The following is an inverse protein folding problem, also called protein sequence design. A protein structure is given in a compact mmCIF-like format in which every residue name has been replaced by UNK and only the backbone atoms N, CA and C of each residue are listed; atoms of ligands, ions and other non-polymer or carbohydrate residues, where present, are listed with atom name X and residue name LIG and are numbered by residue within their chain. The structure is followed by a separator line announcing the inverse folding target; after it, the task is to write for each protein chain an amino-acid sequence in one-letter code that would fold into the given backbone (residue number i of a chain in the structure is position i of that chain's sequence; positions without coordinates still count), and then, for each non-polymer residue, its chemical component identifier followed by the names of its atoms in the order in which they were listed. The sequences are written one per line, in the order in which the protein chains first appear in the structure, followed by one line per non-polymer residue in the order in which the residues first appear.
data_IF_212426429860
#
_entry.id   IF_212426429860
#
_cell.length_a   1.000
_cell.length_b   1.000
_cell.length_c   1.000
_cell.angle_alpha   90.00
_cell.angle_beta   90.00
_cell.angle_gamma   90.00
#
_symmetry.space_group_name_H-M   'P 1'
#
loop_
_entity.id
_entity.type
_entity.pdbx_description
1 polymer ?
#
# COMPACT_ATOMS: atom_id res chain seq x y z
N UNK A 1 6.06 24.21 24.82
CA UNK A 1 7.74 24.89 25.42
C UNK A 1 8.74 24.82 26.38
N UNK A 2 8.06 24.83 27.64
CA UNK A 2 8.57 25.01 28.55
C UNK A 2 9.46 23.80 29.44
N UNK A 3 8.56 22.23 29.25
CA UNK A 3 8.49 21.22 29.74
C UNK A 3 9.74 20.85 28.78
N UNK A 4 9.62 20.97 27.39
CA UNK A 4 10.65 20.40 26.59
C UNK A 4 11.85 21.02 27.08
N UNK A 5 11.85 22.59 27.03
CA UNK A 5 13.50 23.13 27.88
C UNK A 5 14.32 22.47 28.84
N UNK A 6 13.34 22.30 29.33
CA UNK A 6 13.54 21.66 30.97
C UNK A 6 14.00 19.94 30.48
N UNK A 7 13.37 19.53 29.85
CA UNK A 7 13.85 17.90 29.63
C UNK A 7 15.58 18.19 29.08
N UNK A 8 15.38 19.06 27.83
CA UNK A 8 16.88 19.32 26.75
C UNK A 8 17.93 19.73 27.82
N UNK A 9 17.51 21.00 28.78
CA UNK A 9 18.43 21.26 29.80
C UNK A 9 19.14 20.06 31.10
N UNK A 10 18.21 19.06 31.39
CA UNK A 10 18.17 18.06 32.38
C UNK A 10 18.98 16.63 31.29
N UNK A 11 18.81 16.81 30.53
CA UNK A 11 19.58 15.87 29.12
C UNK A 11 20.93 15.91 29.05
N UNK A 12 21.20 17.35 28.49
CA UNK A 12 22.52 18.22 28.47
C UNK A 12 23.53 17.91 29.89
N UNK A 13 22.91 18.06 30.78
CA UNK A 13 23.63 17.98 32.19
C UNK A 13 23.65 16.60 32.58
N UNK A 14 22.90 15.82 32.62
CA UNK A 14 23.48 14.20 33.36
C UNK A 14 23.43 13.30 31.98
N UNK A 15 25.17 13.06 32.54
CA UNK A 15 25.40 11.23 31.45
C UNK A 15 24.69 10.36 31.14
N UNK A 16 24.32 9.93 30.15
CA UNK A 16 23.68 8.83 30.13
C UNK A 16 24.32 7.54 31.10
N UNK A 17 25.30 7.85 31.25
CA UNK A 17 25.84 6.25 31.95
C UNK A 17 25.43 6.41 33.74
N UNK A 18 24.73 8.12 33.53
CA UNK A 18 24.18 8.66 35.00
C UNK A 18 22.79 8.33 35.30
N UNK A 19 21.79 7.99 34.41
CA UNK A 19 20.90 8.01 33.96
C UNK A 19 20.54 7.06 35.36
N UNK A 20 19.16 6.71 35.44
CA UNK A 20 18.46 5.12 36.05
C UNK A 20 18.22 4.52 34.55
N UNK A 21 18.12 3.24 34.80
CA UNK A 21 18.19 1.93 34.05
C UNK A 21 16.81 2.12 33.45
N UNK A 22 15.63 2.88 33.78
CA UNK A 22 14.55 2.65 33.51
C UNK A 22 14.51 3.59 32.20
N UNK A 23 15.13 4.79 32.85
CA UNK A 23 15.37 5.98 31.93
C UNK A 23 16.48 6.15 30.03
N UNK A 24 17.18 5.14 30.58
CA UNK A 24 18.12 4.75 29.90
C UNK A 24 17.78 3.62 28.71
N UNK A 25 16.60 2.75 29.20
CA UNK A 25 15.67 1.88 28.35
C UNK A 25 14.91 2.39 27.88
N UNK A 26 13.98 3.39 28.14
CA UNK A 26 12.64 4.47 27.79
C UNK A 26 13.41 5.44 26.29
N UNK A 27 15.01 5.66 26.82
CA UNK A 27 16.00 6.55 25.33
C UNK A 27 15.91 5.40 24.77
N UNK A 28 16.71 4.14 24.87
CA UNK A 28 17.18 3.32 24.13
C UNK A 28 16.27 2.43 22.96
N UNK A 29 14.81 2.57 23.68
CA UNK A 29 13.66 2.11 23.06
C UNK A 29 13.25 3.25 21.97
N UNK A 30 13.34 4.97 22.61
CA UNK A 30 12.44 6.01 21.85
C UNK A 30 13.88 6.00 20.54
N UNK A 31 14.94 5.79 20.54
CA UNK A 31 15.96 5.83 19.41
C UNK A 31 15.71 4.93 18.52
N UNK A 32 15.42 3.35 18.68
CA UNK A 32 15.09 2.24 17.97
C UNK A 32 13.77 2.79 16.78
N UNK A 33 12.20 3.57 17.78
CA UNK A 33 11.93 4.00 17.22
C UNK A 33 11.70 5.29 16.05
N UNK A 34 12.99 6.24 16.60
CA UNK A 34 13.19 7.43 15.96
C UNK A 34 14.06 6.89 14.50
N UNK A 35 14.87 5.56 14.57
CA UNK A 35 15.36 5.02 13.59
C UNK A 35 14.20 4.47 12.47
N UNK A 36 13.22 3.62 12.92
CA UNK A 36 12.02 3.54 12.13
C UNK A 36 11.80 4.70 11.73
N UNK A 37 10.97 5.97 11.93
CA UNK A 37 10.42 6.93 11.46
C UNK A 37 11.49 7.47 10.08
N UNK A 38 12.53 7.31 10.87
CA UNK A 38 13.60 8.07 9.84
C UNK A 38 13.74 7.39 8.77
N UNK A 39 13.40 5.76 8.50
CA UNK A 39 13.62 4.89 7.59
C UNK A 39 12.36 5.27 6.51
N UNK A 40 11.59 6.18 6.93
CA UNK A 40 9.99 6.46 5.87
C UNK A 40 10.13 7.66 5.69
N UNK A 41 11.80 8.35 5.61
CA UNK A 41 11.56 9.70 5.11
C UNK A 41 11.92 10.82 5.95
N UNK A 42 12.19 11.96 5.30
CA UNK A 42 12.19 13.37 6.22
C UNK A 42 10.79 13.92 7.12
N UNK A 43 11.02 14.53 7.94
CA UNK A 43 9.54 14.90 8.66
C UNK A 43 9.38 16.06 7.00
N UNK A 44 10.12 17.06 6.19
CA UNK A 44 9.22 17.13 5.32
C UNK A 44 8.52 16.22 4.26
N UNK A 45 9.20 15.05 3.91
CA UNK A 45 8.82 14.02 3.09
C UNK A 45 6.61 14.01 3.89
N UNK A 46 7.07 13.35 5.18
CA UNK A 46 5.46 13.03 5.97
C UNK A 46 4.55 14.11 6.15
N UNK A 47 5.49 15.53 6.23
CA UNK A 47 4.57 16.54 6.15
C UNK A 47 3.69 16.73 4.73
N UNK A 48 4.24 16.61 4.00
CA UNK A 48 3.46 16.76 2.47
C UNK A 48 2.61 15.45 2.24
N UNK A 49 2.97 14.52 2.46
CA UNK A 49 2.14 13.20 2.61
C UNK A 49 0.67 13.51 3.27
N UNK A 50 0.90 13.86 4.72
CA UNK A 50 -0.45 13.80 5.85
C UNK A 50 -1.26 15.89 5.23
N UNK A 51 -0.53 16.39 4.06
CA UNK A 51 -1.19 17.48 4.05
C UNK A 51 -1.58 16.99 2.64
N UNK A 52 -1.40 16.57 1.93
CA UNK A 52 -1.62 15.30 0.53
C UNK A 52 -3.00 14.94 0.89
N UNK A 53 -2.99 13.86 1.76
CA UNK A 53 -4.18 13.06 2.30
C UNK A 53 -5.16 14.46 3.07
N UNK A 54 -4.83 15.34 3.72
CA UNK A 54 -6.00 16.04 3.93
C UNK A 54 -6.93 17.12 3.34
N UNK A 55 -5.68 17.44 2.08
CA UNK A 55 -6.73 18.10 0.84
C UNK A 55 -7.16 17.29 -0.06
N UNK A 56 -6.90 15.59 -0.10
CA UNK A 56 -8.17 14.98 -0.66
C UNK A 56 -6.76 14.62 -2.10
N UNK A 57 -5.83 14.93 -2.06
CA UNK A 57 -4.33 14.71 -3.44
C UNK A 57 -4.18 13.26 -3.26
N UNK A 58 -4.43 12.74 -2.24
CA UNK A 58 -3.39 11.09 -2.32
C UNK A 58 -4.61 10.25 -2.55
N UNK A 59 -3.53 9.82 -3.85
CA UNK A 59 -4.66 8.63 -4.54
C UNK A 59 -4.20 7.29 -3.99
N UNK A 60 -4.85 5.87 -4.03
CA UNK A 60 -4.06 4.37 -3.57
C UNK A 60 -4.94 3.84 -4.27
N UNK A 61 -3.73 3.26 -5.15
CA UNK A 61 -3.91 2.51 -6.27
C UNK A 61 -3.96 1.21 -5.96
N UNK A 62 -4.52 0.06 -6.49
CA UNK A 62 -4.43 -1.26 -6.33
C UNK A 62 -3.45 -2.40 -6.48
N UNK A 63 -2.26 -1.28 -7.42
CA UNK A 63 -1.35 -2.32 -7.79
C UNK A 63 -0.43 -1.19 -8.71
N UNK A 64 0.44 -1.83 -9.26
CA UNK A 64 2.05 -0.84 -9.86
C UNK A 64 1.86 -1.50 -11.02
N UNK A 65 2.45 -0.87 -12.00
CA UNK A 65 3.05 -1.04 -13.32
C UNK A 65 4.06 -2.12 -12.95
N UNK A 66 4.25 -2.99 -13.65
CA UNK A 66 4.94 -4.24 -13.91
C UNK A 66 4.50 -5.29 -12.30
N UNK A 67 3.48 -4.78 -11.93
CA UNK A 67 2.51 -6.18 -11.44
C UNK A 67 2.07 -7.03 -12.18
N UNK A 68 1.39 -8.09 -11.76
CA UNK A 68 0.91 -9.29 -12.64
C UNK A 68 -0.36 -9.08 -11.76
N UNK A 69 -1.43 -9.15 -12.29
CA UNK A 69 -3.11 -9.23 -12.48
C UNK A 69 -3.29 -10.42 -13.19
N UNK A 70 -4.77 -10.75 -12.60
CA UNK A 70 -4.90 -11.94 -13.48
C UNK A 70 -7.00 -12.07 -13.88
N UNK A 71 -7.26 -11.93 -15.12
CA UNK A 71 -7.69 -11.89 -15.81
C UNK A 71 -9.09 -13.23 -15.59
N UNK A 72 -10.17 -13.13 -15.34
CA UNK A 72 -10.79 -14.37 -15.83
C UNK A 72 -11.27 -14.13 -16.98
N UNK A 73 -11.10 -15.69 -18.47
CA UNK A 73 -11.50 -15.25 -19.22
C UNK A 73 -12.90 -16.41 -19.43
N UNK A 74 -13.81 -16.19 -20.61
CA UNK A 74 -14.62 -16.52 -20.99
C UNK A 74 -14.58 -17.12 -22.39
N UNK A 75 -15.38 -18.00 -22.98
CA UNK A 75 -15.03 -19.00 -23.91
C UNK A 75 -15.56 -18.34 -25.54
N UNK A 76 -15.58 -17.27 -25.51
CA UNK A 76 -16.04 -16.48 -27.00
C UNK A 76 -15.16 -16.69 -27.97
N UNK A 77 -13.70 -16.49 -27.78
CA UNK A 77 -12.84 -16.40 -29.33
C UNK A 77 -11.25 -17.61 -28.70
N UNK A 78 -11.28 -17.96 -27.70
CA UNK A 78 -9.99 -18.85 -27.41
C UNK A 78 -10.63 -20.16 -26.62
N UNK A 79 -9.82 -21.29 -26.91
CA UNK A 79 -10.34 -22.59 -25.93
C UNK A 79 -9.52 -22.29 -24.65
N UNK A 80 -10.81 -22.12 -23.53
CA UNK A 80 -10.58 -21.96 -22.29
C UNK A 80 -11.25 -21.32 -21.54
N UNK A 81 -11.93 -22.16 -20.10
CA UNK A 81 -11.96 -21.26 -19.11
C UNK A 81 -10.93 -20.99 -18.32
N UNK A 82 -10.13 -20.00 -17.86
CA UNK A 82 -9.16 -19.90 -16.97
C UNK A 82 -8.79 -18.52 -16.57
N UNK A 83 -8.00 -18.50 -16.32
CA UNK A 83 -6.98 -17.37 -15.93
C UNK A 83 -6.06 -16.85 -16.69
N UNK A 84 -6.06 -15.62 -16.72
CA UNK A 84 -4.86 -15.44 -17.78
C UNK A 84 -4.06 -13.98 -17.69
N UNK A 85 -2.88 -14.78 -16.58
CA UNK A 85 -2.38 -13.06 -16.19
C UNK A 85 -1.78 -11.45 -17.11
N UNK A 86 -2.00 -10.83 -16.78
CA UNK A 86 -1.71 -9.54 -17.16
C UNK A 86 -0.37 -8.75 -16.68
N UNK A 87 0.44 -7.94 -17.83
CA UNK A 87 1.68 -7.54 -16.58
C UNK A 87 0.63 -5.76 -17.00
N UNK A 88 0.79 -4.99 -15.66
CA UNK A 88 0.33 -3.90 -15.38
C UNK A 88 1.19 -2.90 -16.10
N UNK A 89 0.44 -1.94 -17.45
CA UNK A 89 1.30 -0.78 -17.75
C UNK A 89 1.29 0.30 -17.08
N UNK A 90 -0.11 0.76 -16.23
CA UNK A 90 -0.29 2.05 -15.75
C UNK A 90 -1.36 1.51 -14.97
N UNK A 91 -2.09 2.49 -13.87
CA UNK A 91 -3.07 2.76 -13.51
C UNK A 91 -3.62 4.27 -14.05
N UNK A 92 -4.50 4.20 -14.53
CA UNK A 92 -5.37 5.46 -14.80
C UNK A 92 -6.39 5.93 -14.54
N UNK A 93 -6.22 7.00 -13.39
CA UNK A 93 -7.49 7.69 -12.36
C UNK A 93 -8.00 8.76 -13.36
N UNK A 94 -9.18 8.96 -13.35
CA UNK A 94 -10.37 9.82 -13.78
C UNK A 94 -11.92 10.34 -13.08
N UNK A 95 -10.90 10.72 -11.99
CA UNK A 95 -11.63 11.12 -10.79
C UNK A 95 -11.93 10.88 -9.57
N UNK A 96 -12.73 11.19 -8.63
CA UNK A 96 -12.42 10.86 -7.17
C UNK A 96 -12.69 9.14 -7.63
N UNK A 97 -11.84 8.09 -6.83
CA UNK A 97 -11.87 7.08 -6.55
C UNK A 97 -12.22 6.11 -8.13
N UNK A 98 -12.37 6.90 -9.17
CA UNK A 98 -12.51 5.98 -10.67
C UNK A 98 -11.15 5.63 -11.04
N UNK A 99 -10.84 4.73 -11.20
CA UNK A 99 -9.56 3.90 -12.27
C UNK A 99 -9.89 2.95 -12.68
N UNK A 100 -8.80 2.77 -14.08
CA UNK A 100 -8.15 1.47 -14.18
C UNK A 100 -7.21 1.62 -14.31
N UNK A 101 -6.78 0.01 -14.50
CA UNK A 101 -5.72 -0.99 -14.83
C UNK A 101 -5.58 -1.05 -15.54
N UNK A 102 -4.17 -0.15 -16.90
CA UNK A 102 -3.79 -0.47 -18.35
C UNK A 102 -3.09 -1.37 -18.24
N UNK A 103 -2.80 -2.49 -19.62
CA UNK A 103 -2.22 -3.58 -19.61
C UNK A 103 -2.19 -3.83 -20.96
N UNK A 104 -1.25 -4.89 -21.47
CA UNK A 104 -1.28 -5.62 -22.68
C UNK A 104 -2.45 -5.77 -23.32
N UNK A 105 -3.56 -5.84 -23.03
CA UNK A 105 -5.31 -6.63 -23.70
C UNK A 105 -6.01 -4.96 -24.65
N UNK A 106 -6.72 -5.68 -25.51
CA UNK A 106 -7.66 -4.68 -25.97
C UNK A 106 -8.49 -4.06 -25.09
N UNK A 107 -8.91 -4.17 -24.02
CA UNK A 107 -9.81 -4.19 -22.86
C UNK A 107 -9.11 -3.83 -21.62
N UNK A 108 -9.04 -2.42 -20.89
CA UNK A 108 -8.41 -2.62 -19.55
C UNK A 108 -9.02 -3.13 -18.50
N UNK A 109 -8.54 -3.39 -17.59
CA UNK A 109 -9.73 -3.79 -16.10
C UNK A 109 -10.10 -2.66 -15.64
N UNK A 110 -11.17 -2.36 -15.24
CA UNK A 110 -12.25 -1.53 -15.21
C UNK A 110 -11.98 -1.50 -12.82
N UNK A 111 -12.54 -0.51 -12.25
CA UNK A 111 -12.38 -0.66 -11.15
C UNK A 111 -13.42 -1.34 -10.11
N UNK A 112 -14.59 -1.12 -11.02
CA UNK A 112 -16.10 -2.14 -10.75
C UNK A 112 -15.68 -3.59 -11.26
N UNK A 113 -14.84 -3.97 -11.84
CA UNK A 113 -14.00 -5.06 -12.32
C UNK A 113 -13.32 -6.47 -11.63
N UNK A 114 -12.11 -5.41 -10.99
CA UNK A 114 -11.52 -6.07 -9.72
C UNK A 114 -12.24 -6.50 -8.71
N UNK A 115 -11.47 -7.93 -7.77
CA UNK A 115 -12.46 -8.67 -7.03
C UNK A 115 -13.44 -9.29 -7.75
N UNK A 116 -14.06 -9.26 -9.30
CA UNK A 116 -15.32 -9.97 -10.04
C UNK A 116 -14.91 -11.14 -10.97
N UNK A 117 -14.03 -10.60 -11.73
CA UNK A 117 -13.93 -10.77 -13.29
C UNK A 117 -11.96 -10.30 -13.03
N UNK A 118 -11.14 -9.77 -12.31
CA UNK A 118 -9.74 -9.80 -12.12
C UNK A 118 -9.53 -9.48 -10.72
N UNK A 119 -8.33 -10.21 -10.46
CA UNK A 119 -7.68 -10.02 -9.29
C UNK A 119 -6.25 -9.84 -9.01
N UNK A 120 -5.98 -9.39 -8.10
CA UNK A 120 -4.29 -9.20 -8.07
C UNK A 120 -3.68 -10.45 -7.50
N UNK A 121 -3.89 -11.54 -7.25
CA UNK A 121 -2.96 -12.84 -6.99
C UNK A 121 -3.54 -13.70 -7.72
N UNK A 122 -2.79 -14.88 -8.46
CA UNK A 122 -3.48 -16.16 -8.69
C UNK A 122 -4.68 -16.95 -7.96
N UNK A 123 -4.06 -16.89 -6.55
CA UNK A 123 -5.07 -17.62 -5.93
C UNK A 123 -6.27 -16.88 -5.77
N UNK A 124 -6.74 -15.81 -5.15
CA UNK A 124 -7.80 -15.19 -5.54
C UNK A 124 -8.72 -15.22 -6.95
N UNK A 125 -8.07 -15.47 -8.05
CA UNK A 125 -8.40 -15.37 -9.11
C UNK A 125 -8.85 -17.18 -9.34
N UNK A 126 -8.43 -17.75 -8.81
CA UNK A 126 -8.55 -19.26 -8.73
C UNK A 126 -9.83 -19.90 -7.96
N UNK A 127 -9.79 -19.23 -6.74
CA UNK A 127 -10.46 -19.36 -5.80
C UNK A 127 -12.06 -18.66 -6.34
N UNK A 128 -12.17 -17.72 -7.10
CA UNK A 128 -13.55 -16.99 -7.78
C UNK A 128 -13.68 -17.99 -9.11
N UNK A 129 -12.49 -18.49 -9.25
CA UNK A 129 -12.90 -19.62 -10.78
C UNK A 129 -13.80 -20.59 -10.25
N UNK A 130 -13.61 -21.26 -9.28
CA UNK A 130 -13.92 -22.38 -8.46
C UNK A 130 -15.46 -22.65 -8.05
N UNK A 131 -15.35 -21.05 -7.52
CA UNK A 131 -17.12 -20.52 -6.71
C UNK A 131 -17.73 -21.08 -8.18
N UNK A 132 -17.39 -20.14 -8.97
CA UNK A 132 -18.34 -19.71 -9.91
C UNK A 132 -18.61 -21.22 -10.91
N UNK A 133 -17.98 -22.06 -10.61
CA UNK A 133 -18.21 -23.80 -11.38
C UNK A 133 -19.11 -24.83 -10.20
N UNK A 134 -18.79 -24.25 -9.06
CA UNK A 134 -19.39 -24.65 -8.07
C UNK A 134 -21.06 -24.64 -7.82
N UNK A 135 -20.97 -23.08 -8.12
CA UNK A 135 -22.67 -22.23 -8.03
C UNK A 135 -23.28 -22.79 -9.51
N UNK A 136 -22.52 -23.72 -10.61
CA UNK A 136 -23.76 -24.15 -11.69
C UNK A 136 -23.74 -25.74 -11.63
N UNK A 137 -23.28 -26.56 -11.01
CA UNK A 137 -23.96 -27.43 -10.52
C UNK A 137 -25.14 -27.61 -9.49
#
# INVERSE_FOLDING_TARGET
MERLKQLVEWFDNTPFEDMPQKAQKEISDGIVELIKYKALGTLDDLAALVQAESEGRLVVLPCKAGDTVYQLRNKKHAKGKGISPRIVACVTVFGSKMYRVEHQGATPCEAHELGKTWFLTREEASAALAAKEGERE
#
